data_IF_669903359873
#
_entry.id   IF_669903359873
#
_cell.length_a   1.000
_cell.length_b   1.000
_cell.length_c   1.000
_cell.angle_alpha   90.00
_cell.angle_beta   90.00
_cell.angle_gamma   90.00
#
_symmetry.space_group_name_H-M   'P 1'
#
loop_
_entity.id
_entity.type
_entity.pdbx_description
1 polymer ?
#
# COMPACT_ATOMS: atom_id res chain seq x y z
N UNK A 1 -13.61 14.69 -7.10
CA UNK A 1 -12.86 14.91 -7.62
C UNK A 1 -12.42 13.84 -7.97
N UNK A 2 -11.53 12.77 -7.32
CA UNK A 2 -11.00 11.48 -6.87
C UNK A 2 -12.11 10.29 -7.34
N UNK A 3 -12.93 10.53 -6.67
CA UNK A 3 -14.41 9.66 -6.75
C UNK A 3 -14.69 9.89 -7.83
N UNK A 4 -15.17 11.03 -8.56
CA UNK A 4 -15.50 11.43 -9.76
C UNK A 4 -14.40 11.15 -10.79
N UNK A 5 -13.18 10.45 -10.89
CA UNK A 5 -12.38 9.64 -11.70
C UNK A 5 -11.50 10.88 -12.51
N UNK A 6 -11.79 12.20 -11.52
CA UNK A 6 -11.26 13.45 -12.45
C UNK A 6 -9.54 13.47 -12.24
N UNK A 7 -9.19 12.60 -11.05
CA UNK A 7 -7.39 12.73 -10.89
C UNK A 7 -7.68 11.51 -10.10
N UNK A 8 -5.92 11.10 -10.75
CA UNK A 8 -5.59 9.81 -10.50
C UNK A 8 -4.67 10.23 -8.89
N UNK A 9 -4.54 9.17 -7.95
CA UNK A 9 -3.83 8.94 -7.31
C UNK A 9 -2.12 9.13 -7.58
N UNK A 10 -2.11 8.56 -8.34
CA UNK A 10 -0.69 8.29 -8.81
C UNK A 10 0.87 7.75 -8.21
N UNK A 11 -0.24 6.71 -7.54
CA UNK A 11 0.36 5.44 -6.59
C UNK A 11 1.81 5.19 -7.29
N UNK A 12 3.11 5.32 -6.43
CA UNK A 12 4.44 4.83 -7.40
C UNK A 12 5.08 3.77 -6.50
N UNK A 13 5.10 2.85 -5.14
CA UNK A 13 5.16 2.20 -4.62
C UNK A 13 4.29 1.72 -3.03
N UNK A 14 4.36 0.26 -3.07
CA UNK A 14 3.81 0.30 -1.53
C UNK A 14 4.08 -0.84 -0.84
N UNK A 15 4.81 -0.71 0.08
CA UNK A 15 5.91 -1.43 1.26
C UNK A 15 4.48 -2.25 2.36
N UNK A 16 5.19 -3.11 2.99
CA UNK A 16 4.78 -4.10 3.94
C UNK A 16 4.74 -3.12 5.01
N UNK A 17 4.16 -3.75 5.94
CA UNK A 17 4.21 -2.86 7.33
C UNK A 17 5.99 -3.08 8.04
N UNK A 18 6.86 -4.16 7.43
CA UNK A 18 8.05 -4.18 8.17
C UNK A 18 8.69 -3.09 8.12
N UNK A 19 8.48 -2.78 6.70
CA UNK A 19 9.29 -1.82 5.93
C UNK A 19 9.31 0.22 5.98
N UNK A 20 8.11 0.42 6.57
CA UNK A 20 7.72 1.40 7.20
C UNK A 20 9.13 2.55 7.14
N UNK A 21 10.26 1.83 7.92
CA UNK A 21 11.26 2.80 7.78
C UNK A 21 11.81 3.36 6.67
N UNK A 22 12.08 1.79 5.93
CA UNK A 22 13.18 1.54 4.97
C UNK A 22 12.24 2.80 3.83
N UNK A 23 10.83 3.11 3.66
CA UNK A 23 10.24 3.57 2.68
C UNK A 23 10.40 5.70 3.24
N UNK A 24 10.32 5.72 4.13
CA UNK A 24 10.75 7.02 4.98
C UNK A 24 12.06 7.31 4.73
N UNK A 25 13.45 6.28 4.37
CA UNK A 25 14.40 6.52 4.37
C UNK A 25 14.82 7.10 2.52
N UNK A 26 13.83 6.25 1.80
CA UNK A 26 13.89 7.06 0.21
C UNK A 26 13.38 7.97 0.43
N UNK A 27 11.84 8.22 1.32
CA UNK A 27 11.76 10.12 1.05
C UNK A 27 12.58 10.60 1.53
N UNK A 28 13.53 11.08 2.93
CA UNK A 28 14.43 11.53 3.46
C UNK A 28 16.28 11.90 2.32
N UNK A 29 16.12 10.57 1.65
CA UNK A 29 17.04 11.13 0.32
C UNK A 29 16.86 11.06 -0.65
N UNK A 30 15.46 11.68 -1.28
CA UNK A 30 14.92 11.91 -2.40
C UNK A 30 15.36 10.33 -3.40
N UNK A 31 15.39 9.43 -2.90
CA UNK A 31 14.99 8.17 -4.21
C UNK A 31 13.65 7.68 -4.06
N UNK A 32 12.84 8.48 -3.94
CA UNK A 32 11.55 7.26 -4.14
C UNK A 32 10.98 7.56 -5.63
N UNK A 33 10.53 6.83 -6.09
CA UNK A 33 10.16 7.13 -7.60
C UNK A 33 9.02 8.34 -7.59
N UNK A 34 8.99 9.08 -8.67
CA UNK A 34 7.77 9.87 -8.76
C UNK A 34 6.71 9.31 -8.32
N UNK A 35 5.90 9.79 -7.69
CA UNK A 35 4.91 9.55 -7.49
C UNK A 35 4.28 9.37 -5.41
N UNK A 36 3.05 8.60 -5.45
CA UNK A 36 2.76 8.37 -4.11
C UNK A 36 3.14 7.36 -3.40
N UNK A 37 3.79 6.93 -2.25
CA UNK A 37 4.65 5.87 -1.78
C UNK A 37 3.34 5.36 -0.41
N UNK A 38 2.66 4.19 -0.08
CA UNK A 38 2.01 3.95 0.30
C UNK A 38 2.53 2.43 1.14
N UNK A 39 1.47 2.35 2.20
CA UNK A 39 2.46 1.19 3.13
C UNK A 39 0.83 0.24 3.40
N UNK A 40 1.14 -1.00 3.62
CA UNK A 40 0.03 -2.01 4.12
C UNK A 40 0.26 -2.06 5.91
N UNK A 41 -1.05 -1.67 5.91
CA UNK A 41 -1.52 -1.77 7.96
C UNK A 41 -1.70 -3.30 8.23
N UNK A 42 -3.29 -3.36 8.15
CA UNK A 42 -3.75 -4.19 8.49
C UNK A 42 -4.38 -5.22 6.98
N UNK A 43 -4.08 -5.16 5.78
CA UNK A 43 -4.09 -5.60 4.48
C UNK A 43 -2.89 -6.27 4.11
N UNK A 44 -3.08 -7.45 4.34
CA UNK A 44 -2.05 -8.45 4.00
C UNK A 44 -1.32 -8.93 2.98
N UNK A 45 -2.05 -7.55 1.86
CA UNK A 45 -1.10 -7.96 0.53
C UNK A 45 -2.16 -6.71 -0.31
N UNK A 46 -1.05 -6.51 -1.42
CA UNK A 46 -1.62 -5.17 -2.58
C UNK A 46 -2.81 -5.41 -3.07
N UNK A 47 -4.01 -4.70 -3.39
CA UNK A 47 -5.00 -4.59 -4.16
C UNK A 47 -5.90 -4.81 -3.65
N UNK A 48 -6.38 -5.23 -2.62
CA UNK A 48 -7.66 -5.73 -1.66
C UNK A 48 -8.13 -4.26 -1.97
N UNK A 49 -10.01 -4.21 -2.12
CA UNK A 49 -10.37 -3.52 -1.84
C UNK A 49 -11.62 -2.78 -0.97
N UNK A 50 -12.04 -4.32 -0.29
CA UNK A 50 -13.33 -3.97 0.50
C UNK A 50 -12.68 -4.86 2.03
N UNK A 51 -13.52 -5.00 2.74
CA UNK A 51 -13.22 -4.91 3.81
C UNK A 51 -13.23 -7.01 3.80
N UNK A 52 -14.21 -7.42 3.10
CA UNK A 52 -14.51 -8.93 2.70
C UNK A 52 -12.78 -9.57 1.95
N UNK A 53 -12.83 -8.73 1.11
CA UNK A 53 -10.89 -9.08 0.62
C UNK A 53 -9.94 -9.22 1.54
N UNK A 54 -10.32 -8.48 2.53
CA UNK A 54 -8.81 -8.37 3.60
C UNK A 54 -9.06 -9.90 4.03
N UNK A 55 -10.53 -10.15 5.02
CA UNK A 55 -10.78 -11.37 5.57
C UNK A 55 -10.21 -12.31 4.96
N UNK A 56 -11.18 -12.89 3.77
CA UNK A 56 -10.55 -14.04 2.72
C UNK A 56 -9.16 -13.81 2.72
N UNK A 57 -8.42 -12.54 2.34
CA UNK A 57 -6.46 -12.70 2.14
C UNK A 57 -6.07 -13.20 3.53
N UNK A 58 -6.95 -12.46 4.59
CA UNK A 58 -5.98 -13.21 6.11
C UNK A 58 -6.23 -14.32 6.36
N UNK A 59 -7.38 -15.22 6.20
CA UNK A 59 -8.22 -16.66 6.42
C UNK A 59 -6.62 -17.13 6.25
N UNK A 60 -6.35 -17.15 4.49
CA UNK A 60 -5.61 -17.80 3.99
C UNK A 60 -3.95 -17.56 4.54
N UNK A 61 -3.58 -16.51 4.95
CA UNK A 61 -2.12 -15.72 5.02
C UNK A 61 -1.80 -17.01 6.55
N UNK A 62 -2.53 -17.67 7.41
CA UNK A 62 -2.79 -17.86 8.46
C UNK A 62 -2.23 -19.68 8.72
N UNK A 63 -2.71 -19.88 8.01
CA UNK A 63 -2.16 -21.35 7.54
C UNK A 63 -0.70 -21.98 6.87
N UNK A 64 0.10 -20.86 7.13
CA UNK A 64 1.26 -21.01 6.70
C UNK A 64 2.29 -20.37 7.83
#
# INVERSE_FOLDING_TARGET
FVLDRRIDPCMSEVFPWTRIPHAHELMRTNRHPPGNMAVLVNAPRTGLRTLDDVIEASATSQAA
#
